data_IF_147729309733
#
_entry.id   IF_147729309733
#
_cell.length_a   1.000
_cell.length_b   1.000
_cell.length_c   1.000
_cell.angle_alpha   90.00
_cell.angle_beta   90.00
_cell.angle_gamma   90.00
#
_symmetry.space_group_name_H-M   'P 1'
#
loop_
_entity.id
_entity.type
_entity.pdbx_description
1 polymer ?
#
# COMPACT_ATOMS: atom_id res chain seq x y z
N UNK A 1 41.65 12.41 13.04
CA UNK A 1 40.94 13.31 12.02
C UNK A 1 40.06 12.47 11.57
N UNK A 2 38.89 12.48 11.55
CA UNK A 2 37.92 12.00 10.85
C UNK A 2 37.75 13.14 9.15
N UNK A 3 37.84 11.96 7.64
CA UNK A 3 37.70 12.74 6.36
C UNK A 3 35.94 12.09 6.30
N UNK A 4 35.50 13.18 5.92
CA UNK A 4 34.37 12.37 4.71
C UNK A 4 34.52 13.32 3.87
N UNK A 5 34.61 11.75 2.57
CA UNK A 5 34.26 12.10 1.22
C UNK A 5 33.61 11.50 1.14
N UNK A 6 32.19 12.06 0.60
CA UNK A 6 30.84 11.85 -0.41
C UNK A 6 30.11 10.83 1.45
N UNK A 7 29.96 9.53 0.33
CA UNK A 7 28.95 8.95 1.58
C UNK A 7 29.70 7.46 2.16
N UNK A 8 31.20 8.04 2.36
CA UNK A 8 31.62 7.32 3.52
C UNK A 8 32.94 7.86 4.06
N UNK A 9 33.20 7.75 5.61
CA UNK A 9 33.31 7.77 6.46
C UNK A 9 34.93 7.14 6.58
N UNK A 10 35.75 7.25 6.69
CA UNK A 10 37.33 6.83 6.92
C UNK A 10 37.74 6.70 7.91
N UNK A 11 37.72 5.72 9.25
CA UNK A 11 38.47 5.80 10.23
C UNK A 11 39.54 5.89 10.26
N UNK A 12 40.40 6.48 11.86
CA UNK A 12 41.63 6.85 11.76
C UNK A 12 42.24 5.13 11.51
N UNK A 13 41.66 3.67 12.03
CA UNK A 13 41.88 2.47 12.04
C UNK A 13 41.63 2.34 10.23
N UNK A 14 41.89 3.05 9.47
CA UNK A 14 41.61 2.09 7.86
C UNK A 14 40.31 1.49 7.60
N UNK A 15 39.41 1.78 8.67
CA UNK A 15 38.16 0.91 8.27
C UNK A 15 37.13 2.35 7.67
N UNK A 16 36.96 1.65 6.10
CA UNK A 16 36.04 2.66 5.53
C UNK A 16 33.94 2.24 6.24
N UNK A 17 33.49 3.19 6.82
CA UNK A 17 32.05 3.18 7.23
C UNK A 17 31.24 3.57 6.03
N UNK A 18 30.49 3.31 5.68
CA UNK A 18 29.24 3.56 4.65
C UNK A 18 28.30 4.57 5.35
N UNK A 19 28.54 5.66 6.57
CA UNK A 19 27.95 6.25 7.60
C UNK A 19 26.17 6.60 6.79
N UNK A 20 26.26 7.02 5.57
CA UNK A 20 24.97 7.40 4.74
C UNK A 20 23.95 6.29 5.14
N UNK A 21 24.06 5.32 4.85
CA UNK A 21 23.60 3.36 4.23
C UNK A 21 23.27 3.17 5.80
N UNK A 22 24.12 3.02 6.88
CA UNK A 22 23.63 2.83 7.92
C UNK A 22 22.33 3.71 9.00
N UNK A 23 23.01 5.08 8.92
CA UNK A 23 22.21 6.31 9.26
C UNK A 23 20.54 5.69 8.69
N UNK A 24 20.53 5.96 7.16
CA UNK A 24 19.20 5.96 6.95
C UNK A 24 18.69 4.44 7.07
N UNK A 25 19.25 3.37 6.96
CA UNK A 25 17.96 2.28 7.48
C UNK A 25 18.51 2.37 9.26
N UNK A 26 19.22 2.74 10.17
CA UNK A 26 18.53 3.25 11.30
C UNK A 26 17.26 4.09 11.39
N UNK A 27 17.32 5.04 10.64
CA UNK A 27 16.29 5.85 11.07
C UNK A 27 15.16 5.30 10.34
N UNK A 28 15.10 4.60 9.19
CA UNK A 28 14.10 3.62 8.71
C UNK A 28 13.56 2.91 9.77
N UNK A 29 14.62 1.92 10.56
CA UNK A 29 14.10 1.11 11.52
C UNK A 29 13.66 1.92 13.25
N UNK A 30 14.53 2.75 13.25
CA UNK A 30 13.12 3.55 14.24
C UNK A 30 11.98 4.60 13.76
N UNK A 31 12.13 4.86 12.30
CA UNK A 31 10.54 5.29 12.27
C UNK A 31 9.41 4.22 12.06
N UNK A 32 9.67 2.98 11.74
CA UNK A 32 9.22 2.25 12.09
C UNK A 32 8.71 1.80 13.35
N UNK A 33 9.31 1.65 14.29
CA UNK A 33 9.40 1.33 15.73
C UNK A 33 8.16 2.48 16.29
N UNK A 34 8.55 3.93 15.56
CA UNK A 34 7.61 4.92 16.58
C UNK A 34 6.61 5.13 16.12
N UNK A 35 6.59 4.60 14.51
CA UNK A 35 5.05 4.65 14.18
C UNK A 35 4.11 3.03 14.35
N UNK A 36 4.80 1.53 14.93
CA UNK A 36 4.00 1.17 15.80
C UNK A 36 3.50 1.25 17.13
N UNK A 37 4.52 1.70 17.74
CA UNK A 37 4.54 2.43 18.97
C UNK A 37 2.96 3.21 18.88
N UNK A 38 2.65 4.35 18.08
CA UNK A 38 2.14 5.47 17.52
C UNK A 38 0.39 4.18 17.56
N UNK A 39 0.74 3.67 16.39
CA UNK A 39 -0.23 2.72 15.57
C UNK A 39 -0.40 1.66 16.95
N UNK A 40 0.31 0.91 18.10
CA UNK A 40 -0.39 0.53 19.24
C UNK A 40 -1.25 1.35 20.21
N UNK A 41 -0.85 2.36 20.24
CA UNK A 41 -1.13 3.58 21.07
C UNK A 41 -2.97 4.17 19.98
N UNK A 42 -3.01 4.13 18.95
CA UNK A 42 -4.24 4.35 18.20
C UNK A 42 -5.32 3.00 18.70
N UNK A 43 -6.37 3.29 19.50
CA UNK A 43 -7.50 2.65 19.93
C UNK A 43 -8.40 1.95 18.18
N UNK A 44 -8.13 0.62 18.22
CA UNK A 44 -9.01 -0.56 17.24
C UNK A 44 -9.98 -0.20 17.12
N UNK A 45 -10.40 0.91 17.86
CA UNK A 45 -12.28 1.28 18.42
C UNK A 45 -12.80 1.55 16.87
N UNK A 46 -12.08 2.00 15.93
CA UNK A 46 -12.63 2.60 14.89
C UNK A 46 -12.73 1.98 14.05
N UNK A 47 -11.79 0.39 13.67
CA UNK A 47 -11.70 -0.06 12.71
C UNK A 47 -12.68 -1.33 12.63
N UNK A 48 -13.60 -0.91 11.32
CA UNK A 48 -14.70 -2.11 11.33
C UNK A 48 -14.38 -3.71 11.75
N UNK A 49 -15.24 -4.35 12.58
CA UNK A 49 -15.18 -5.74 12.69
C UNK A 49 -15.89 -6.76 11.88
N UNK A 50 -16.98 -6.61 11.44
CA UNK A 50 -17.78 -7.39 10.19
C UNK A 50 -18.03 -7.03 8.93
N UNK A 51 -17.82 -7.93 7.86
CA UNK A 51 -18.35 -7.69 6.25
C UNK A 51 -19.32 -6.54 6.65
N UNK A 52 -20.24 -6.42 7.08
CA UNK A 52 -21.38 -5.91 7.16
C UNK A 52 -20.99 -4.05 7.71
N UNK A 53 -20.46 -4.03 8.69
CA UNK A 53 -19.64 -3.15 9.08
C UNK A 53 -18.62 -2.10 7.86
N UNK A 54 -18.16 -3.04 6.93
CA UNK A 54 -17.09 -2.28 6.08
C UNK A 54 -18.27 -1.81 5.47
N UNK A 55 -19.14 -2.72 4.70
CA UNK A 55 -20.39 -1.93 3.65
C UNK A 55 -20.98 -1.06 4.32
N UNK A 56 -20.95 -0.92 5.72
CA UNK A 56 -21.54 -0.27 5.87
C UNK A 56 -21.17 1.28 5.66
N UNK A 57 -19.76 1.40 6.38
CA UNK A 57 -18.97 1.98 6.58
C UNK A 57 -18.29 2.97 5.04
N UNK A 58 -18.55 2.30 4.16
CA UNK A 58 -17.92 2.86 2.65
C UNK A 58 -19.53 2.37 1.68
N UNK A 59 -20.56 2.17 2.05
CA UNK A 59 -21.75 2.24 1.00
C UNK A 59 -21.91 2.92 0.37
N UNK A 60 -21.43 4.36 0.81
CA UNK A 60 -20.99 5.23 -0.57
C UNK A 60 -20.77 5.42 -1.81
N UNK A 61 -19.51 4.42 -1.90
CA UNK A 61 -18.69 3.77 -2.78
C UNK A 61 -19.00 2.15 -3.31
N UNK A 62 -20.21 2.04 -3.24
CA UNK A 62 -20.77 0.73 -3.83
C UNK A 62 -21.10 1.17 -5.08
N UNK A 63 -21.67 2.02 -5.53
CA UNK A 63 -21.99 2.60 -7.22
C UNK A 63 -20.83 3.75 -7.92
N UNK A 64 -19.85 3.61 -7.13
CA UNK A 64 -18.93 4.38 -7.85
C UNK A 64 -18.50 4.09 -9.25
N UNK A 65 -17.99 4.67 -9.89
CA UNK A 65 -17.82 4.35 -11.17
C UNK A 65 -16.57 4.32 -11.54
N UNK A 66 -15.43 4.03 -10.22
CA UNK A 66 -14.58 3.61 -10.20
C UNK A 66 -14.14 2.55 -9.14
N UNK A 67 -12.96 1.33 -9.47
CA UNK A 67 -12.54 0.59 -8.66
C UNK A 67 -12.29 0.66 -7.15
N UNK A 68 -12.89 0.53 -5.82
CA UNK A 68 -12.67 1.02 -4.50
C UNK A 68 -12.51 -0.38 -4.20
N UNK A 69 -11.36 -0.70 -3.24
CA UNK A 69 -11.16 -1.49 -1.83
C UNK A 69 -10.95 -1.08 -0.41
N UNK A 70 -10.89 -1.37 0.55
CA UNK A 70 -10.10 -1.32 2.14
C UNK A 70 -9.63 -2.83 1.99
N UNK A 71 -8.22 -2.79 2.14
CA UNK A 71 -7.28 -3.57 2.49
C UNK A 71 -6.31 -3.91 3.45
N UNK A 72 -6.60 -4.86 4.23
CA UNK A 72 -5.69 -5.40 5.42
C UNK A 72 -4.74 -5.85 5.34
N UNK A 73 -3.33 -5.63 5.25
CA UNK A 73 -1.96 -5.73 5.53
C UNK A 73 -1.87 -7.18 6.13
N UNK A 74 -0.96 -8.16 5.66
CA UNK A 74 -0.93 -9.30 6.38
C UNK A 74 0.71 -9.22 6.52
N UNK A 75 1.33 -9.56 8.06
CA UNK A 75 2.55 -9.16 8.31
C UNK A 75 3.60 -10.92 8.79
N UNK A 76 3.95 -11.08 8.38
CA UNK A 76 5.18 -11.60 9.01
C UNK A 76 5.59 -11.50 10.50
N UNK A 77 6.14 -12.56 11.04
CA UNK A 77 7.06 -12.38 12.31
C UNK A 77 8.21 -11.22 12.51
N UNK A 78 9.09 -11.20 11.08
CA UNK A 78 9.87 -10.00 10.91
C UNK A 78 8.81 -8.67 10.46
N UNK A 79 7.71 -8.84 10.73
CA UNK A 79 6.60 -7.85 10.48
C UNK A 79 7.15 -6.60 9.07
N UNK A 80 7.58 -8.24 8.18
CA UNK A 80 6.90 -7.29 6.67
C UNK A 80 5.89 -7.68 6.11
N UNK A 81 5.24 -6.92 5.09
CA UNK A 81 4.10 -7.31 4.75
C UNK A 81 4.01 -8.52 3.96
N UNK A 82 3.49 -9.20 3.70
CA UNK A 82 3.80 -10.89 2.76
C UNK A 82 2.40 -10.85 1.96
N UNK A 83 1.15 -10.44 2.39
CA UNK A 83 -0.01 -10.38 1.47
C UNK A 83 -0.94 -9.26 2.11
N UNK A 84 -2.51 -9.45 1.42
CA UNK A 84 -3.46 -7.85 2.09
C UNK A 84 -4.81 -9.58 2.12
N UNK A 85 -5.74 -8.64 2.55
CA UNK A 85 -7.14 -9.59 2.37
C UNK A 85 -8.30 -8.34 2.21
N UNK A 86 -8.64 -8.51 1.20
CA UNK A 86 -9.73 -7.81 1.08
C UNK A 86 -10.52 -7.58 1.74
N UNK A 87 -11.44 -6.57 2.64
CA UNK A 87 -12.04 -6.24 3.34
C UNK A 87 -13.35 -5.19 2.94
N UNK A 88 -13.33 -4.68 1.91
CA UNK A 88 -14.60 -4.06 0.98
C UNK A 88 -13.75 -4.10 -0.28
N UNK A 89 -14.68 -3.75 -1.06
CA UNK A 89 -14.80 -3.80 -2.40
C UNK A 89 -16.15 -3.79 -3.37
N UNK A 90 -16.16 -3.20 -4.29
CA UNK A 90 -17.30 -2.48 -4.74
C UNK A 90 -17.26 -3.34 -6.37
N UNK A 91 -18.34 -3.25 -7.36
CA UNK A 91 -18.92 -4.03 -8.16
C UNK A 91 -17.76 -3.81 -9.22
N UNK A 92 -17.56 -2.40 -9.58
CA UNK A 92 -16.32 -1.74 -10.28
C UNK A 92 -14.99 -2.82 -9.93
N UNK A 93 -14.29 -2.67 -9.02
CA UNK A 93 -13.11 -3.42 -8.00
C UNK A 93 -13.25 -4.93 -8.68
N UNK A 94 -14.59 -5.56 -8.49
CA UNK A 94 -15.07 -7.19 -9.33
C UNK A 94 -14.68 -7.39 -11.05
N UNK A 95 -15.05 -6.11 -11.45
CA UNK A 95 -14.67 -6.07 -12.83
C UNK A 95 -13.09 -6.09 -13.43
N UNK A 96 -12.67 -4.77 -12.28
CA UNK A 96 -11.11 -5.07 -12.68
C UNK A 96 -10.73 -6.41 -12.34
N UNK A 97 -10.55 -6.88 -11.20
CA UNK A 97 -9.86 -8.39 -10.63
C UNK A 97 -10.65 -9.32 -11.30
N UNK A 98 -11.60 -9.21 -12.47
CA UNK A 98 -11.94 -9.98 -13.14
C UNK A 98 -12.36 -11.72 -12.27
N UNK A 99 -12.36 -10.77 -10.96
CA UNK A 99 -13.43 -12.05 -10.12
C UNK A 99 -14.61 -11.41 -8.76
N UNK A 100 -15.39 -12.15 -9.12
CA UNK A 100 -16.89 -11.96 -7.75
C UNK A 100 -16.37 -11.49 -6.63
N UNK A 101 -17.15 -10.22 -6.46
CA UNK A 101 -17.11 -10.00 -4.60
C UNK A 101 -17.06 -11.08 -3.55
N UNK A 102 -17.67 -11.66 -3.78
CA UNK A 102 -17.71 -13.04 -2.84
C UNK A 102 -16.39 -14.12 -2.79
N UNK A 103 -15.65 -13.83 -3.82
CA UNK A 103 -14.52 -14.40 -3.67
C UNK A 103 -13.29 -13.56 -3.36
N UNK A 104 -13.68 -12.82 -3.15
CA UNK A 104 -12.15 -11.52 -2.90
C UNK A 104 -12.68 -10.99 -1.54
N UNK A 105 -14.00 -10.75 -1.10
CA UNK A 105 -14.17 -10.42 0.68
C UNK A 105 -13.79 -11.45 1.18
N UNK A 106 -13.00 -10.82 2.17
CA UNK A 106 -12.07 -11.49 3.22
C UNK A 106 -11.12 -12.96 3.18
N UNK A 107 -11.12 -13.31 1.57
CA UNK A 107 -9.65 -13.79 1.54
C UNK A 107 -8.87 -12.78 1.22
N UNK A 108 -7.73 -13.63 1.06
CA UNK A 108 -6.43 -13.00 0.68
C UNK A 108 -5.69 -12.92 -0.40
N UNK A 109 -4.88 -12.20 -1.37
CA UNK A 109 -4.53 -11.72 -2.52
C UNK A 109 -4.10 -13.13 -3.03
N UNK A 110 -3.36 -13.80 -1.88
CA UNK A 110 -1.88 -14.67 -2.06
C UNK A 110 -3.21 -16.05 -2.86
N UNK A 111 -3.66 -16.13 -1.94
CA UNK A 111 -4.74 -16.86 -1.97
C UNK A 111 -5.76 -17.34 -3.52
N UNK A 112 -6.06 -16.16 -3.99
CA UNK A 112 -7.16 -15.78 -5.10
C UNK A 112 -5.61 -15.77 -6.37
N UNK A 113 -4.66 -15.08 -6.20
CA UNK A 113 -3.90 -14.81 -7.64
C UNK A 113 -2.58 -15.66 -7.18
N UNK A 114 -2.16 -16.68 -7.63
CA UNK A 114 -0.47 -16.52 -8.09
C UNK A 114 0.41 -15.79 -8.55
N UNK A 115 1.49 -15.92 -7.79
CA UNK A 115 2.81 -15.15 -8.43
C UNK A 115 2.77 -13.56 -8.07
N UNK A 116 1.79 -13.70 -6.94
CA UNK A 116 1.79 -11.58 -6.42
C UNK A 116 3.84 -11.25 -6.75
N UNK A 117 3.45 -10.09 -7.80
CA UNK A 117 4.07 -8.98 -7.59
C UNK A 117 4.33 -8.45 -6.68
N UNK A 118 5.87 -8.10 -6.10
CA UNK A 118 5.79 -7.34 -4.79
C UNK A 118 5.96 -5.91 -4.71
N UNK A 119 5.70 -5.22 -6.20
CA UNK A 119 5.90 -3.66 -6.48
C UNK A 119 4.74 -3.84 -5.57
N UNK A 120 3.69 -3.96 -5.55
CA UNK A 120 1.96 -3.75 -5.11
C UNK A 120 1.97 -4.00 -3.92
N UNK A 121 2.46 -4.78 -3.50
CA UNK A 121 2.41 -4.70 -1.66
C UNK A 121 3.86 -4.18 -0.97
N UNK A 122 4.87 -3.91 -1.74
CA UNK A 122 5.88 -2.69 -1.37
C UNK A 122 4.80 -1.00 -1.22
N UNK A 123 3.96 -0.76 -2.12
CA UNK A 123 3.36 0.63 -1.69
C UNK A 123 2.44 0.37 -1.28
N UNK A 124 1.37 -0.46 -0.79
CA UNK A 124 0.62 -0.86 0.01
C UNK A 124 1.08 -0.78 1.49
N UNK A 125 2.30 -1.31 1.54
CA UNK A 125 2.64 -1.45 2.77
C UNK A 125 3.34 -0.21 3.38
N UNK A 126 4.07 0.73 2.43
CA UNK A 126 4.34 1.79 2.78
C UNK A 126 3.14 2.70 3.45
N UNK A 127 2.17 2.93 2.50
CA UNK A 127 0.62 3.74 2.95
C UNK A 127 0.02 3.17 3.86
N UNK A 128 0.06 1.84 4.66
CA UNK A 128 -0.70 1.34 5.67
C UNK A 128 0.78 1.23 7.15
N UNK A 129 1.65 1.83 7.04
CA UNK A 129 2.82 2.14 7.99
C UNK A 129 3.02 3.49 8.22
N UNK A 130 2.63 3.77 6.94
CA UNK A 130 3.79 5.30 7.02
C UNK A 130 2.57 6.87 6.89
N UNK A 131 1.16 6.41 6.86
CA UNK A 131 0.44 7.05 6.18
C UNK A 131 0.51 7.81 5.06
N UNK A 132 1.10 7.46 3.96
CA UNK A 132 1.60 8.28 2.83
C UNK A 132 0.52 7.76 1.25
N UNK A 133 0.31 9.20 0.87
CA UNK A 133 -1.09 8.97 0.19
C UNK A 133 0.09 8.35 -1.44
N UNK A 134 0.25 7.27 -2.33
CA UNK A 134 1.40 7.12 -2.91
C UNK A 134 -0.07 6.79 -4.22
N UNK A 135 0.83 6.95 -5.35
CA UNK A 135 0.24 6.42 -6.59
C UNK A 135 1.00 5.25 -7.50
N UNK A 136 0.56 4.76 -8.28
CA UNK A 136 1.71 3.50 -8.68
C UNK A 136 0.99 3.13 -10.26
N UNK A 137 2.01 3.32 -11.71
CA UNK A 137 1.07 2.52 -12.28
C UNK A 137 1.98 1.70 -12.79
N UNK A 138 1.05 0.89 -12.93
CA UNK A 138 2.22 -0.79 -13.92
C UNK A 138 0.92 -1.52 -14.31
N UNK A 139 1.91 -2.38 -15.15
CA UNK A 139 1.14 -3.53 -15.33
C UNK A 139 0.73 -4.64 -14.03
N UNK A 140 -0.54 -4.92 -13.76
CA UNK A 140 -0.82 -6.12 -13.30
C UNK A 140 -0.40 -7.85 -14.25
N UNK A 141 0.36 -8.43 -14.18
CA UNK A 141 0.36 -9.79 -14.88
C UNK A 141 -0.47 -10.72 -14.27
N UNK A 142 -1.44 -10.77 -13.07
CA UNK A 142 -2.45 -11.65 -12.52
C UNK A 142 -3.48 -11.67 -13.23
N UNK A 143 -4.15 -10.26 -13.66
CA UNK A 143 -5.24 -9.90 -14.22
C UNK A 143 -5.07 -8.84 -15.51
N UNK A 144 -3.64 -9.18 -16.24
CA UNK A 144 -3.36 -8.82 -17.31
C UNK A 144 -3.92 -7.78 -18.06
N UNK A 145 -3.52 -6.09 -16.85
CA UNK A 145 -4.30 -5.11 -17.52
C UNK A 145 -2.98 -4.20 -16.70
N UNK A 146 -2.86 -3.18 -17.39
CA UNK A 146 -2.28 -1.87 -16.93
C UNK A 146 -2.86 -1.09 -16.18
N UNK A 147 -2.58 -1.04 -14.49
CA UNK A 147 -3.17 -0.34 -13.52
C UNK A 147 -2.77 1.14 -13.11
N UNK A 148 -3.43 2.08 -13.30
CA UNK A 148 -3.47 3.08 -12.31
C UNK A 148 -3.93 2.75 -10.68
N UNK A 149 -3.36 2.97 -9.59
CA UNK A 149 -3.73 2.74 -8.46
C UNK A 149 -3.42 4.05 -7.64
N UNK A 150 -4.84 4.35 -6.91
CA UNK A 150 -4.24 5.21 -5.63
C UNK A 150 -4.34 4.96 -4.03
N UNK A 151 -2.79 4.99 -3.51
CA UNK A 151 -3.24 4.16 -2.46
C UNK A 151 -3.20 5.21 -0.96
N UNK A 152 -4.56 5.51 -0.53
CA UNK A 152 -4.18 6.21 1.00
C UNK A 152 -4.77 5.44 2.19
N UNK A 153 -3.72 6.17 3.41
CA UNK A 153 -4.40 5.28 4.53
C UNK A 153 -5.90 5.34 5.19
N UNK A 154 -6.53 4.10 5.74
CA UNK A 154 -7.86 4.39 6.09
C UNK A 154 -7.93 3.77 7.54
N UNK A 155 -7.70 2.35 7.37
CA UNK A 155 -7.80 2.09 9.33
C UNK A 155 -6.15 1.87 9.84
N UNK A 156 -5.74 1.18 11.08
CA UNK A 156 -4.20 0.94 11.38
C UNK A 156 -4.44 -0.18 10.63
N UNK A 157 -3.21 -0.36 10.04
CA UNK A 157 -2.87 -1.55 9.27
C UNK A 157 -3.62 -1.84 7.62
N UNK A 158 -4.32 -0.88 7.62
CA UNK A 158 -5.11 -0.91 6.45
C UNK A 158 -4.64 -0.02 5.15
N UNK A 159 -4.73 -0.07 3.94
CA UNK A 159 -4.89 0.45 2.57
C UNK A 159 -6.20 0.72 1.90
N UNK A 160 -6.60 1.74 1.74
CA UNK A 160 -7.63 2.27 0.75
C UNK A 160 -6.89 2.66 -0.88
N UNK A 161 -7.73 1.80 -1.56
CA UNK A 161 -7.21 1.68 -3.26
C UNK A 161 -8.08 1.79 -4.20
N UNK A 162 -7.84 3.36 -4.82
CA UNK A 162 -8.71 3.46 -5.88
C UNK A 162 -7.97 2.78 -7.35
N UNK A 163 -8.43 1.85 -7.97
CA UNK A 163 -8.01 1.43 -9.20
C UNK A 163 -8.74 2.03 -10.74
N UNK A 164 -7.81 2.03 -11.74
CA UNK A 164 -7.99 2.49 -12.88
C UNK A 164 -7.12 1.44 -13.54
N UNK A 165 -8.44 0.97 -14.80
CA UNK A 165 -7.38 0.71 -15.65
C UNK A 165 -7.15 1.21 -16.90
N UNK A 166 -6.07 1.70 -17.00
CA UNK A 166 -5.04 3.05 -18.09
C UNK A 166 -5.61 2.39 -19.48
N UNK A 167 -6.30 1.31 -19.80
CA UNK A 167 -6.65 1.54 -21.35
C UNK A 167 -8.22 2.58 -21.26
N UNK A 168 -8.98 2.39 -20.09
CA UNK A 168 -10.24 3.07 -20.20
C UNK A 168 -10.28 4.48 -19.92
N UNK A 169 -8.87 4.81 -18.99
CA UNK A 169 -8.94 6.76 -18.45
C UNK A 169 -8.57 7.44 -19.92
N UNK A 170 -9.10 8.60 -20.21
CA UNK A 170 -8.82 9.40 -20.95
C UNK A 170 -8.25 10.76 -20.40
N UNK A 171 -7.13 11.24 -20.96
CA UNK A 171 -6.87 12.63 -20.42
C UNK A 171 -6.98 13.67 -21.11
N UNK A 172 -7.60 14.44 -20.69
CA UNK A 172 -7.80 15.80 -20.90
C UNK A 172 -6.89 16.82 -20.89
N UNK A 173 -6.05 17.12 -21.71
CA UNK A 173 -5.18 18.30 -21.65
C UNK A 173 -5.89 19.68 -21.39
N UNK A 174 -5.85 20.31 -20.20
CA UNK A 174 -6.45 21.75 -20.05
C UNK A 174 -6.22 22.54 -20.96
N UNK A 175 -6.12 23.40 -22.21
CA UNK A 175 -5.81 24.05 -23.31
C UNK A 175 -5.43 25.00 -22.01
N UNK A 176 -4.15 25.67 -22.31
CA UNK A 176 -3.50 26.74 -21.48
C UNK A 176 -4.23 28.12 -22.45
N UNK A 177 -5.00 29.17 -21.38
CA UNK A 177 -5.55 30.17 -22.16
C UNK A 177 -4.78 31.14 -22.81
N UNK A 178 -5.20 31.75 -23.77
CA UNK A 178 -4.26 32.54 -24.79
C UNK A 178 -3.77 33.37 -24.04
#
# INVERSE_FOLDING_TARGET
GIHAIGRQIELINGETLDYAHRRKRQLKEQLRADWRQIAQSLSDSDTPATREDYQRHYASYDSAPFAFTDIEMVFNEERAAVDWIFRYGNEALAEIEKTPLQQLINHSFGSIFPNMDEKWLRVYERTALFGETLEIADHSPEIDTDLKIICFPTFRGHCGCILFDQAKLQTVRGQAAP
#
